data_IF_774283234543
#
_entry.id   IF_774283234543
#
_cell.length_a   1.000
_cell.length_b   1.000
_cell.length_c   1.000
_cell.angle_alpha   90.00
_cell.angle_beta   90.00
_cell.angle_gamma   90.00
#
_symmetry.space_group_name_H-M   'P 1'
#
loop_
_entity.id
_entity.type
_entity.pdbx_description
1 polymer ?
#
# COMPACT_ATOMS: atom_id res chain seq x y z
N UNK A 1 -16.47 11.44 5.09
CA UNK A 1 -15.95 11.74 5.80
C UNK A 1 -14.81 10.83 6.58
N UNK A 2 -13.51 11.19 6.84
CA UNK A 2 -12.42 10.07 7.18
C UNK A 2 -12.06 10.40 8.76
N UNK A 3 -11.93 9.13 9.09
CA UNK A 3 -12.19 9.26 10.99
C UNK A 3 -10.39 8.01 10.92
N UNK A 4 -9.63 9.09 11.70
CA UNK A 4 -8.12 8.54 12.04
C UNK A 4 -8.82 7.56 13.34
N UNK A 5 -7.94 5.85 13.05
CA UNK A 5 -8.30 4.93 13.84
C UNK A 5 -6.58 4.54 13.84
N UNK A 6 -6.58 4.26 15.03
CA UNK A 6 -5.32 4.25 15.85
C UNK A 6 -5.39 2.34 16.37
N UNK A 7 -4.76 1.96 15.85
CA UNK A 7 -4.96 0.28 16.22
C UNK A 7 -3.47 0.22 16.51
N UNK A 8 -2.86 -0.73 17.49
CA UNK A 8 -1.59 -1.80 18.44
C UNK A 8 -1.42 -2.85 16.81
N UNK A 9 -2.32 -3.16 16.59
CA UNK A 9 -2.61 -4.57 15.21
C UNK A 9 -3.60 -4.79 14.84
N UNK A 10 -3.63 -4.40 13.49
CA UNK A 10 -5.16 -4.30 12.60
C UNK A 10 -5.55 -6.33 12.91
N UNK A 11 -7.07 -6.59 13.05
CA UNK A 11 -7.36 -7.63 12.79
C UNK A 11 -9.26 -7.80 12.37
N UNK A 12 -9.15 -8.60 11.66
CA UNK A 12 -10.53 -9.18 11.15
C UNK A 12 -11.35 -8.99 12.44
N UNK A 13 -11.62 -9.70 13.32
CA UNK A 13 -12.44 -9.27 14.62
C UNK A 13 -12.86 -7.61 15.26
N UNK A 14 -11.51 -7.03 15.10
CA UNK A 14 -11.66 -5.51 15.72
C UNK A 14 -12.10 -4.86 14.42
N UNK A 15 -11.74 -4.87 13.09
CA UNK A 15 -12.78 -4.17 12.33
C UNK A 15 -14.10 -4.62 12.38
N UNK A 16 -14.46 -5.81 12.38
CA UNK A 16 -15.67 -6.37 12.21
C UNK A 16 -16.80 -5.87 13.28
N UNK A 17 -16.09 -5.01 14.92
CA UNK A 17 -16.94 -4.42 15.54
C UNK A 17 -17.59 -3.18 14.50
N UNK A 18 -16.58 -2.58 14.19
CA UNK A 18 -16.82 -1.17 13.29
C UNK A 18 -17.24 -0.96 12.12
N UNK A 19 -17.82 -2.18 11.57
CA UNK A 19 -18.54 -2.30 10.46
C UNK A 19 -19.40 -1.42 9.53
N UNK A 20 -20.98 -1.57 10.75
CA UNK A 20 -21.69 -0.77 10.44
C UNK A 20 -21.48 0.70 10.24
N UNK A 21 -20.53 1.12 10.97
CA UNK A 21 -20.45 2.67 10.95
C UNK A 21 -19.08 3.18 10.01
N UNK A 22 -18.67 2.33 9.01
CA UNK A 22 -17.71 2.72 7.81
C UNK A 22 -18.23 2.16 6.70
N UNK A 23 -18.13 2.68 5.46
CA UNK A 23 -18.54 2.18 3.81
C UNK A 23 -16.91 1.45 3.53
N UNK A 24 -15.28 2.29 3.99
CA UNK A 24 -14.30 1.59 4.13
C UNK A 24 -13.26 2.01 5.19
N UNK A 25 -12.19 0.95 5.15
CA UNK A 25 -11.01 1.07 5.83
C UNK A 25 -9.93 1.07 4.88
N UNK A 26 -9.02 2.24 5.24
CA UNK A 26 -7.93 2.61 4.65
C UNK A 26 -6.48 2.06 5.89
N UNK A 27 -6.10 1.08 5.48
CA UNK A 27 -4.46 0.97 6.34
C UNK A 27 -3.37 1.86 5.93
N UNK A 28 -3.12 2.84 6.65
CA UNK A 28 -2.36 3.63 6.33
C UNK A 28 -0.49 2.79 6.94
N UNK A 29 -0.95 1.47 7.34
CA UNK A 29 0.60 1.36 8.01
C UNK A 29 1.11 -0.06 7.58
N UNK A 30 2.11 -0.94 7.34
CA UNK A 30 1.65 -2.78 6.97
C UNK A 30 1.13 -3.04 5.75
N UNK A 31 0.85 -2.40 4.64
CA UNK A 31 0.25 -2.64 3.39
C UNK A 31 0.03 -4.48 3.47
N UNK A 32 0.82 -4.91 3.34
CA UNK A 32 0.41 -6.56 3.63
C UNK A 32 -0.90 -7.05 3.75
N UNK A 33 -1.36 -6.19 5.07
CA UNK A 33 -2.66 -7.06 5.41
C UNK A 33 -4.03 -6.90 4.27
N UNK A 34 -4.00 -5.71 4.37
CA UNK A 34 -4.93 -5.43 2.65
C UNK A 34 -4.79 -6.15 1.80
N UNK A 35 -2.92 -6.14 1.24
CA UNK A 35 -2.65 -7.01 -0.20
C UNK A 35 -3.38 -8.52 0.13
N UNK A 36 -2.58 -9.13 1.24
CA UNK A 36 -2.87 -10.63 1.51
C UNK A 36 -4.11 -11.24 2.24
N UNK A 37 -4.55 -9.73 2.62
CA UNK A 37 -6.09 -10.78 3.44
C UNK A 37 -6.95 -9.76 3.45
N UNK A 38 -7.27 -8.60 2.82
CA UNK A 38 -8.32 -7.84 2.76
C UNK A 38 -9.64 -8.42 2.18
N UNK A 39 -9.47 -9.58 1.73
CA UNK A 39 -10.31 -10.93 1.77
C UNK A 39 -11.55 -11.12 2.56
N UNK A 40 -11.01 -11.24 4.00
CA UNK A 40 -11.16 -11.62 5.22
C UNK A 40 -11.63 -10.73 6.32
N UNK A 41 -12.09 -9.67 4.90
CA UNK A 41 -13.06 -8.58 5.97
C UNK A 41 -14.29 -8.11 4.91
N UNK A 42 -14.46 -9.04 3.62
CA UNK A 42 -15.50 -8.59 2.90
C UNK A 42 -17.05 -9.26 2.94
N UNK A 43 -17.69 -10.13 4.16
CA UNK A 43 -18.44 -9.68 4.06
C UNK A 43 -19.46 -9.87 5.32
N UNK A 44 -19.98 -9.09 5.78
CA UNK A 44 -21.38 -9.05 6.71
C UNK A 44 -22.39 -9.50 6.92
N UNK A 45 -22.21 -9.62 7.97
CA UNK A 45 -24.12 -11.13 7.97
C UNK A 45 -25.53 -10.82 7.50
N UNK A 46 -25.33 -9.41 6.60
CA UNK A 46 -26.48 -8.45 5.43
C UNK A 46 -25.87 -8.97 4.58
N UNK A 47 -24.35 -9.08 4.07
CA UNK A 47 -23.88 -9.65 2.57
C UNK A 47 -23.41 -8.36 2.14
N UNK A 48 -23.47 -7.09 3.31
CA UNK A 48 -22.48 -5.98 2.98
C UNK A 48 -21.15 -5.73 3.38
N UNK A 49 -20.10 -5.71 1.57
CA UNK A 49 -18.42 -5.87 1.98
C UNK A 49 -18.15 -4.16 1.97
N UNK A 50 -17.03 -4.12 3.30
CA UNK A 50 -16.54 -3.41 3.68
C UNK A 50 -14.88 -3.53 2.91
N UNK A 51 -14.53 -2.88 2.17
CA UNK A 51 -13.34 -3.40 1.22
C UNK A 51 -11.96 -2.78 2.85
N UNK A 52 -11.06 -3.21 2.65
CA UNK A 52 -10.04 -3.12 3.23
C UNK A 52 -8.54 -2.62 2.17
N UNK A 53 -8.35 -1.24 2.19
CA UNK A 53 -7.58 -0.62 0.78
C UNK A 53 -6.49 -0.02 1.97
N UNK A 54 -5.07 -0.61 0.91
CA UNK A 54 -4.04 0.32 0.95
C UNK A 54 -4.23 2.30 0.30
N UNK A 55 -3.34 2.74 0.63
CA UNK A 55 -3.28 4.36 0.40
C UNK A 55 -3.15 5.01 -1.36
N UNK A 56 -2.30 3.33 -1.43
CA UNK A 56 -2.04 3.46 -3.17
C UNK A 56 -4.00 3.31 -3.83
N UNK A 57 -4.55 2.15 -3.28
CA UNK A 57 -5.64 1.68 -3.76
C UNK A 57 -6.71 3.08 -3.48
N UNK A 58 -6.81 2.80 -2.49
CA UNK A 58 -7.51 4.63 -2.12
C UNK A 58 -7.35 5.40 -2.92
N UNK A 59 -6.08 5.70 -3.22
CA UNK A 59 -6.18 7.15 -3.75
C UNK A 59 -6.43 6.86 -5.73
N UNK A 60 -6.35 5.67 -6.34
CA UNK A 60 -6.67 5.04 -7.14
C UNK A 60 -8.30 5.10 -7.58
N UNK A 61 -9.23 4.85 -6.15
CA UNK A 61 -10.53 4.37 -6.34
C UNK A 61 -10.95 5.90 -6.25
N UNK A 62 -10.23 7.18 -5.52
CA UNK A 62 -10.39 8.56 -5.52
C UNK A 62 -10.25 8.93 -6.95
N UNK A 63 -9.75 8.44 -8.47
CA UNK A 63 -8.89 8.81 -9.58
C UNK A 63 -8.27 9.86 -9.34
N UNK A 64 -7.15 9.83 -8.25
CA UNK A 64 -5.72 10.30 -8.04
C UNK A 64 -4.69 9.96 -8.06
N UNK A 65 -4.73 8.42 -8.53
CA UNK A 65 -3.72 7.88 -8.98
C UNK A 65 -4.14 6.98 -10.06
N UNK A 66 -2.79 6.76 -11.25
CA UNK A 66 -3.58 5.52 -11.50
C UNK A 66 -3.46 4.43 -11.34
N UNK A 67 -4.77 3.65 -12.15
CA UNK A 67 -4.67 1.90 -11.76
C UNK A 67 -3.75 1.25 -11.97
N UNK A 68 -3.57 0.38 -11.49
CA UNK A 68 -2.97 -0.78 -11.97
C UNK A 68 -3.67 -1.46 -13.11
N UNK A 69 -3.28 -1.96 -14.16
CA UNK A 69 -3.80 -2.81 -15.56
C UNK A 69 -2.99 -3.82 -16.48
N UNK A 70 -3.30 -5.08 -16.36
CA UNK A 70 -2.70 -5.94 -16.65
C UNK A 70 -2.70 -5.53 -18.53
N UNK A 71 -1.11 -5.56 -18.85
CA UNK A 71 -0.84 -5.14 -20.46
C UNK A 71 -1.46 -6.76 -20.57
N UNK A 72 -2.94 -6.84 -21.24
CA UNK A 72 -3.33 -8.01 -22.86
C UNK A 72 -2.98 -7.38 -23.68
N UNK A 73 -2.83 -9.34 -24.26
CA UNK A 73 -2.51 -10.00 -23.92
C UNK A 73 -0.90 -10.36 -22.95
N UNK A 74 -1.27 -11.05 -22.13
CA UNK A 74 -0.26 -11.15 -20.66
C UNK A 74 0.69 -12.44 -21.74
N UNK A 75 2.33 -11.61 -22.30
CA UNK A 75 2.94 -13.07 -22.34
C UNK A 75 3.10 -14.18 -21.49
N UNK A 76 3.47 -15.22 -21.86
CA UNK A 76 3.70 -16.01 -21.07
C UNK A 76 4.95 -15.96 -20.04
N UNK A 77 5.54 -15.33 -20.75
CA UNK A 77 7.40 -14.60 -19.78
C UNK A 77 7.01 -13.74 -18.24
N UNK A 78 6.73 -14.35 -17.65
CA UNK A 78 6.56 -14.71 -15.64
C UNK A 78 6.80 -12.52 -15.70
N UNK A 79 5.81 -12.33 -14.80
CA UNK A 79 5.37 -10.82 -14.09
C UNK A 79 5.32 -9.80 -14.60
N UNK A 80 4.60 -9.78 -15.64
CA UNK A 80 3.93 -7.99 -16.04
C UNK A 80 3.05 -7.77 -15.00
N UNK A 81 2.28 -8.45 -14.27
CA UNK A 81 1.35 -7.97 -13.59
C UNK A 81 1.84 -7.22 -12.25
N UNK A 82 3.02 -7.59 -11.46
CA UNK A 82 4.33 -7.33 -10.90
C UNK A 82 4.71 -5.83 -11.17
N UNK A 83 5.14 -6.09 -12.39
CA UNK A 83 5.48 -4.77 -12.78
C UNK A 83 4.70 -3.24 -12.55
N UNK A 84 3.36 -3.59 -13.00
CA UNK A 84 2.37 -2.31 -12.72
C UNK A 84 2.18 -2.24 -11.29
N UNK A 85 2.08 -2.57 -9.93
CA UNK A 85 1.27 -2.13 -8.92
C UNK A 85 2.54 -1.99 -8.11
N UNK A 86 2.03 -0.41 -7.86
CA UNK A 86 3.52 0.36 -6.78
C UNK A 86 3.69 -0.71 -5.52
N UNK A 87 4.67 -1.66 -5.19
CA UNK A 87 5.23 -1.64 -4.10
C UNK A 87 6.20 -1.52 -3.33
N UNK A 88 6.08 -0.06 -3.39
CA UNK A 88 6.92 1.07 -2.69
C UNK A 88 6.77 2.06 -1.75
N UNK A 89 5.36 1.60 -0.78
CA UNK A 89 5.19 2.52 0.68
C UNK A 89 6.29 2.39 1.48
N UNK A 90 7.27 1.98 1.06
CA UNK A 90 8.35 1.63 2.15
C UNK A 90 9.76 2.68 1.43
N UNK A 91 9.22 2.93 0.36
CA UNK A 91 10.71 3.28 -0.95
C UNK A 91 11.12 4.57 -0.43
N UNK A 92 11.51 4.94 -0.57
CA UNK A 92 12.55 6.88 -0.33
C UNK A 92 12.11 7.28 -1.29
N UNK A 93 12.67 6.94 -2.75
CA UNK A 93 11.79 7.31 -3.93
C UNK A 93 10.93 6.56 -4.34
N UNK A 94 10.08 7.01 -3.25
CA UNK A 94 8.04 6.12 -3.62
C UNK A 94 7.50 7.52 -4.78
N UNK A 95 6.77 6.37 -5.45
CA UNK A 95 6.08 7.14 -6.56
C UNK A 95 5.14 8.45 -6.73
N UNK A 96 4.65 8.40 -5.15
CA UNK A 96 3.53 9.43 -5.03
C UNK A 96 3.01 9.41 -3.66
N UNK A 97 2.06 10.50 -3.39
CA UNK A 97 1.79 11.21 -2.14
C UNK A 97 1.12 9.95 -1.05
N UNK A 98 0.50 9.10 -2.04
CA UNK A 98 0.29 7.50 -1.14
C UNK A 98 0.69 7.13 -0.09
N UNK A 99 2.46 6.80 -0.30
CA UNK A 99 3.58 6.76 0.62
C UNK A 99 3.49 7.89 1.61
N UNK A 100 4.10 7.12 3.10
CA UNK A 100 4.84 8.06 4.33
C UNK A 100 5.78 8.72 3.79
N UNK A 101 6.61 8.34 2.69
CA UNK A 101 8.08 9.15 2.73
C UNK A 101 8.13 9.93 1.31
N UNK A 102 7.04 9.95 0.67
CA UNK A 102 7.33 11.01 -0.62
C UNK A 102 7.57 12.34 -0.57
N UNK A 103 8.36 12.70 -1.24
CA UNK A 103 8.52 14.35 -0.61
C UNK A 103 9.55 14.53 0.38
N UNK A 104 9.80 13.40 1.11
CA UNK A 104 10.75 13.86 2.31
C UNK A 104 11.84 13.84 2.10
N UNK A 105 12.66 14.46 1.60
CA UNK A 105 14.00 15.01 1.42
C UNK A 105 15.39 13.90 2.87
N UNK A 106 15.10 12.83 2.17
CA UNK A 106 15.66 11.51 2.71
C UNK A 106 16.96 11.14 2.37
N UNK A 107 17.55 12.62 3.50
CA UNK A 107 19.61 12.15 3.87
C UNK A 107 19.96 13.35 2.85
N UNK A 108 21.10 13.55 2.55
CA UNK A 108 22.40 14.16 1.99
C UNK A 108 22.80 12.28 1.48
N UNK A 109 23.09 12.62 0.09
CA UNK A 109 23.16 11.53 -0.48
C UNK A 109 24.22 11.04 0.09
N UNK A 110 24.41 9.65 0.43
CA UNK A 110 25.58 8.90 1.13
C UNK A 110 27.04 9.55 0.49
N UNK A 111 27.93 10.11 0.78
CA UNK A 111 29.22 10.30 -0.31
C UNK A 111 29.58 9.01 -0.33
N UNK A 112 30.15 9.20 -1.49
CA UNK A 112 31.14 7.69 -1.71
C UNK A 112 31.84 7.83 -0.84
N UNK A 113 32.11 6.78 -0.16
CA UNK A 113 33.68 6.53 0.99
C UNK A 113 34.68 6.03 -0.08
N UNK A 114 35.76 7.11 0.06
CA UNK A 114 37.15 6.67 -0.94
C UNK A 114 37.77 5.31 -0.60
N UNK A 115 38.20 4.60 -1.67
CA UNK A 115 38.38 3.38 -1.25
C UNK A 115 39.86 3.54 -0.64
N UNK A 116 39.89 2.90 0.49
CA UNK A 116 41.36 2.59 0.98
C UNK A 116 42.33 2.12 -0.24
N UNK A 117 43.71 2.65 -0.20
CA UNK A 117 44.18 2.63 -1.20
C UNK A 117 44.87 1.85 0.03
N UNK A 118 44.92 0.32 -1.01
CA UNK A 118 46.16 -1.00 -0.40
C UNK A 118 47.39 -1.00 -0.34
N UNK A 119 47.83 -0.23 0.73
CA UNK A 119 49.35 -0.47 1.16
C UNK A 119 49.90 -1.52 1.06
N UNK A 120 50.89 -1.81 0.02
CA UNK A 120 51.51 -2.95 -0.55
C UNK A 120 52.79 -2.79 0.48
#
# INVERSE_FOLDING_TARGET
MVIPILLSELSAGKLGLLREWMDVCVQTSCPRLSIDWGHDFLVDGAGRVVPLLNPYEAKVALGQAQGFQPRLPVPATESLLLDSYPMDFYADESLGDWTPRHGRSLRPGRRPVPAQLSVT
#
